data_IF_254523413062
#
_entry.id   IF_254523413062
#
_cell.length_a   1.000
_cell.length_b   1.000
_cell.length_c   1.000
_cell.angle_alpha   90.00
_cell.angle_beta   90.00
_cell.angle_gamma   90.00
#
_symmetry.space_group_name_H-M   'P 1'
#
loop_
_entity.id
_entity.type
_entity.pdbx_description
1 polymer ?
#
# COMPACT_ATOMS: atom_id res chain seq x y z
N UNK A 1 -61.98 -6.61 -21.27
CA UNK A 1 -61.31 -6.44 -22.47
C UNK A 1 -59.50 -5.67 -21.07
N UNK A 2 -58.67 -6.83 -20.76
CA UNK A 2 -57.54 -7.25 -20.01
C UNK A 2 -56.54 -6.54 -20.92
N UNK A 3 -55.71 -5.29 -21.16
CA UNK A 3 -54.73 -5.27 -21.74
C UNK A 3 -53.33 -5.85 -21.12
N UNK A 4 -52.78 -6.64 -21.84
CA UNK A 4 -51.56 -7.35 -21.50
C UNK A 4 -50.24 -6.61 -21.53
N UNK A 5 -49.94 -5.47 -20.91
CA UNK A 5 -48.65 -5.00 -21.08
C UNK A 5 -47.55 -6.17 -21.28
N UNK A 6 -47.24 -5.53 -22.49
CA UNK A 6 -45.62 -6.40 -22.72
C UNK A 6 -44.34 -5.98 -22.38
N UNK A 7 -43.64 -7.02 -21.34
CA UNK A 7 -42.62 -6.63 -20.76
C UNK A 7 -41.37 -5.78 -21.60
N UNK A 8 -41.07 -4.70 -21.38
CA UNK A 8 -40.05 -3.68 -21.78
C UNK A 8 -38.80 -4.54 -21.50
N UNK A 9 -38.45 -4.82 -23.16
CA UNK A 9 -36.59 -5.46 -23.63
C UNK A 9 -36.07 -4.95 -22.67
N UNK A 10 -35.12 -5.44 -21.79
CA UNK A 10 -34.17 -5.35 -21.59
C UNK A 10 -32.73 -4.64 -22.32
N UNK A 11 -32.49 -3.70 -22.19
CA UNK A 11 -31.28 -3.30 -23.34
C UNK A 11 -30.43 -4.41 -23.78
N UNK A 12 -30.87 -4.35 -25.43
CA UNK A 12 -29.92 -5.51 -26.07
C UNK A 12 -28.08 -5.31 -25.81
N UNK A 13 -27.79 -6.82 -25.80
CA UNK A 13 -26.46 -6.90 -26.12
C UNK A 13 -26.70 -7.02 -27.88
N UNK A 14 -25.42 -6.86 -28.30
CA UNK A 14 -25.40 -6.42 -29.64
C UNK A 14 -25.48 -7.68 -30.60
N UNK A 15 -26.27 -7.59 -31.61
CA UNK A 15 -26.97 -9.06 -32.49
C UNK A 15 -25.52 -9.49 -33.43
N UNK A 16 -24.84 -10.41 -32.89
CA UNK A 16 -23.74 -10.75 -33.25
C UNK A 16 -23.61 -12.62 -32.80
N UNK A 17 -22.26 -12.77 -33.84
CA UNK A 17 -21.49 -14.11 -33.62
C UNK A 17 -21.83 -14.57 -31.97
N UNK A 18 -21.46 -13.73 -30.69
CA UNK A 18 -21.37 -14.02 -29.83
C UNK A 18 -23.10 -14.03 -28.80
N UNK A 19 -23.66 -13.53 -29.49
CA UNK A 19 -25.32 -13.34 -28.85
C UNK A 19 -25.75 -14.49 -28.28
N UNK A 20 -25.30 -15.51 -28.68
CA UNK A 20 -25.63 -17.05 -27.90
C UNK A 20 -24.53 -17.35 -26.34
N UNK A 21 -23.76 -16.75 -26.72
CA UNK A 21 -23.20 -16.88 -25.23
C UNK A 21 -23.02 -15.79 -23.90
N UNK A 22 -23.42 -14.94 -24.95
CA UNK A 22 -23.70 -13.73 -24.23
C UNK A 22 -25.27 -13.70 -23.06
N UNK A 23 -26.09 -14.74 -23.67
CA UNK A 23 -27.07 -15.03 -23.74
C UNK A 23 -27.38 -16.29 -21.71
N UNK A 24 -26.26 -16.97 -22.38
CA UNK A 24 -26.09 -17.73 -21.93
C UNK A 24 -25.66 -17.28 -20.81
N UNK A 25 -23.96 -17.00 -20.81
CA UNK A 25 -23.76 -15.95 -19.83
C UNK A 25 -24.79 -14.99 -18.94
N UNK A 26 -25.39 -14.40 -19.44
CA UNK A 26 -26.25 -13.49 -18.77
C UNK A 26 -27.45 -14.55 -17.69
N UNK A 27 -28.02 -15.34 -18.55
CA UNK A 27 -28.85 -16.37 -17.74
C UNK A 27 -28.14 -17.05 -16.41
N UNK A 28 -27.12 -17.07 -16.21
CA UNK A 28 -26.15 -17.53 -15.27
C UNK A 28 -25.75 -16.69 -14.14
N UNK A 29 -25.07 -15.30 -14.61
CA UNK A 29 -24.60 -14.38 -14.08
C UNK A 29 -25.32 -13.33 -14.72
N UNK A 30 -26.34 -12.64 -13.94
CA UNK A 30 -26.93 -11.05 -14.59
C UNK A 30 -25.92 -10.41 -14.44
N UNK A 31 -25.10 -10.06 -15.43
CA UNK A 31 -24.05 -9.09 -15.72
C UNK A 31 -24.77 -7.64 -16.35
N UNK A 32 -26.32 -7.46 -16.63
CA UNK A 32 -26.66 -6.37 -17.14
C UNK A 32 -27.05 -5.59 -16.22
N UNK A 33 -27.08 -6.23 -14.38
CA UNK A 33 -27.46 -5.35 -13.67
C UNK A 33 -26.08 -5.31 -12.79
N UNK A 34 -25.37 -5.37 -12.78
CA UNK A 34 -23.81 -4.71 -13.19
C UNK A 34 -23.35 -3.87 -13.81
N UNK A 35 -23.73 -4.07 -15.08
CA UNK A 35 -23.46 -3.09 -15.78
C UNK A 35 -24.40 -1.77 -15.75
N UNK A 36 -25.67 -1.72 -15.40
CA UNK A 36 -26.31 -0.96 -15.59
C UNK A 36 -26.37 -0.22 -14.02
N UNK A 37 -25.65 -0.64 -13.02
CA UNK A 37 -25.35 -0.03 -11.79
C UNK A 37 -24.17 0.65 -11.96
N UNK A 38 -23.19 0.12 -12.84
CA UNK A 38 -21.75 0.59 -13.06
C UNK A 38 -22.32 1.88 -13.89
N UNK A 39 -23.06 1.95 -15.14
CA UNK A 39 -23.55 3.04 -15.68
C UNK A 39 -24.42 4.45 -15.47
N UNK A 40 -24.77 3.86 -14.23
CA UNK A 40 -25.37 5.02 -13.52
C UNK A 40 -24.81 5.55 -12.22
N UNK A 41 -23.58 5.59 -11.86
CA UNK A 41 -22.02 5.46 -10.91
C UNK A 41 -21.74 6.52 -11.48
N UNK A 42 -22.10 7.87 -10.51
CA UNK A 42 -21.08 9.29 -10.97
C UNK A 42 -20.26 9.25 -9.94
N UNK A 43 -18.86 9.76 -10.47
CA UNK A 43 -17.82 10.26 -9.62
C UNK A 43 -18.14 11.67 -9.36
N UNK A 44 -17.83 12.59 -8.50
CA UNK A 44 -17.69 14.01 -8.09
C UNK A 44 -16.37 14.68 -9.22
N UNK A 45 -16.98 15.47 -9.73
CA UNK A 45 -15.98 16.16 -10.68
C UNK A 45 -15.24 18.09 -10.27
N UNK A 46 -14.76 17.88 -9.86
CA UNK A 46 -14.08 19.00 -8.99
C UNK A 46 -12.99 19.26 -9.45
N UNK A 47 -11.60 19.91 -9.17
CA UNK A 47 -10.27 20.76 -9.28
C UNK A 47 -9.54 19.36 -8.95
N UNK A 48 -9.82 18.85 -7.90
CA UNK A 48 -8.95 17.96 -6.99
C UNK A 48 -9.37 16.32 -7.74
N UNK A 49 -10.16 16.38 -8.63
CA UNK A 49 -10.47 14.95 -9.02
C UNK A 49 -9.72 13.54 -9.39
N UNK A 50 -8.63 14.56 -9.89
CA UNK A 50 -7.40 13.69 -10.30
C UNK A 50 -6.72 12.50 -9.04
N UNK A 51 -6.74 13.54 -7.75
CA UNK A 51 -6.47 12.66 -6.77
C UNK A 51 -6.81 11.60 -6.21
N UNK A 52 -8.06 11.44 -7.02
CA UNK A 52 -9.14 10.01 -6.68
C UNK A 52 -8.33 8.34 -7.59
N UNK A 53 -7.53 8.91 -8.77
CA UNK A 53 -6.56 8.06 -9.08
C UNK A 53 -5.68 7.33 -8.33
N UNK A 54 -5.39 8.15 -7.92
CA UNK A 54 -4.01 7.64 -6.37
C UNK A 54 -4.55 6.28 -6.32
N UNK A 55 -5.74 5.79 -5.57
CA UNK A 55 -6.13 4.89 -5.19
C UNK A 55 -6.03 3.37 -6.19
N UNK A 56 -6.86 4.14 -7.46
CA UNK A 56 -6.77 3.36 -8.50
C UNK A 56 -5.27 2.93 -9.23
N UNK A 57 -4.02 3.60 -9.23
CA UNK A 57 -2.52 3.68 -9.38
C UNK A 57 -2.75 2.41 -7.98
N UNK A 58 -2.47 2.59 -7.13
CA UNK A 58 -2.32 1.63 -5.93
C UNK A 58 -2.80 0.10 -6.00
N UNK A 59 -4.33 0.07 -6.84
CA UNK A 59 -4.97 -1.36 -7.16
C UNK A 59 -4.15 -1.77 -8.46
N UNK A 60 -3.59 -0.93 -9.29
CA UNK A 60 -2.90 -1.51 -10.23
C UNK A 60 -1.75 -2.21 -9.95
N UNK A 61 -0.90 -1.51 -9.24
CA UNK A 61 0.14 -1.89 -8.93
C UNK A 61 0.44 -2.74 -7.58
N UNK A 62 -0.44 -3.23 -7.00
CA UNK A 62 -0.70 -4.38 -6.48
C UNK A 62 -1.05 -5.64 -7.24
N UNK A 63 -1.77 -5.36 -8.25
CA UNK A 63 -2.09 -6.22 -9.19
C UNK A 63 -0.79 -6.89 -9.79
N UNK A 64 0.17 -5.62 -10.07
CA UNK A 64 1.46 -6.16 -10.92
C UNK A 64 2.41 -6.89 -9.77
N UNK A 65 2.13 -6.26 -8.53
CA UNK A 65 3.42 -7.29 -7.34
C UNK A 65 2.57 -8.63 -7.45
N UNK A 66 1.24 -9.24 -7.34
CA UNK A 66 0.97 -10.57 -6.99
C UNK A 66 1.68 -11.29 -8.73
N UNK A 67 1.34 -10.68 -9.81
CA UNK A 67 1.74 -11.34 -10.54
C UNK A 67 3.46 -11.65 -11.03
N UNK A 68 3.96 -10.92 -10.42
CA UNK A 68 5.28 -10.53 -10.43
C UNK A 68 6.05 -11.66 -9.47
N UNK A 69 5.25 -11.08 -8.13
CA UNK A 69 5.73 -12.23 -7.14
C UNK A 69 5.47 -13.70 -7.55
N UNK A 70 4.37 -13.87 -7.95
CA UNK A 70 4.09 -15.35 -8.16
C UNK A 70 5.16 -15.98 -9.09
N UNK A 71 5.88 -15.14 -10.21
CA UNK A 71 6.67 -15.23 -11.21
C UNK A 71 8.26 -15.48 -10.39
N UNK A 72 8.53 -14.62 -9.55
CA UNK A 72 9.73 -15.07 -8.79
C UNK A 72 9.74 -15.74 -8.04
N UNK A 73 8.31 -16.39 -7.28
CA UNK A 73 8.09 -17.82 -6.46
C UNK A 73 8.36 -18.90 -7.35
N UNK A 74 9.00 -19.24 -8.38
CA UNK A 74 9.12 -19.98 -9.29
C UNK A 74 10.30 -20.72 -9.40
N UNK A 75 11.14 -19.65 -8.94
CA UNK A 75 12.68 -19.60 -8.73
C UNK A 75 13.48 -19.86 -7.46
N UNK A 76 12.50 -18.83 -6.78
CA UNK A 76 13.40 -18.28 -5.33
C UNK A 76 13.10 -19.56 -4.10
N UNK A 77 14.11 -19.86 -3.39
CA UNK A 77 14.24 -21.14 -2.54
C UNK A 77 14.47 -19.59 -1.13
N UNK A 78 13.67 -20.07 0.11
CA UNK A 78 13.39 -19.45 1.28
C UNK A 78 14.40 -20.20 2.50
N UNK A 79 15.37 -20.55 1.83
CA UNK A 79 16.92 -21.24 2.65
C UNK A 79 18.04 -20.00 2.89
N UNK A 80 18.47 -20.25 4.13
CA UNK A 80 19.41 -19.11 4.44
C UNK A 80 20.40 -18.73 3.41
N UNK A 81 21.00 -20.21 2.96
CA UNK A 81 22.19 -21.03 2.30
C UNK A 81 22.19 -20.67 0.48
N UNK A 82 20.71 -20.63 0.40
CA UNK A 82 20.23 -20.88 -0.98
C UNK A 82 19.49 -19.51 -1.47
N UNK A 83 18.86 -18.96 -0.81
CA UNK A 83 18.42 -17.53 -0.97
C UNK A 83 18.90 -16.31 -1.67
N UNK A 84 19.64 -16.18 -1.52
CA UNK A 84 20.39 -15.23 -2.30
C UNK A 84 21.33 -15.82 -3.59
N UNK A 85 21.89 -16.90 -3.90
CA UNK A 85 22.06 -18.00 -5.04
C UNK A 85 20.57 -17.83 -5.91
N UNK A 86 20.04 -18.09 -5.09
CA UNK A 86 18.32 -18.10 -5.63
C UNK A 86 17.84 -16.86 -6.83
N UNK A 87 18.39 -15.94 -6.01
CA UNK A 87 18.01 -14.98 -6.55
C UNK A 87 19.16 -14.18 -7.27
N UNK A 88 20.24 -14.49 -7.58
CA UNK A 88 20.94 -14.26 -8.75
C UNK A 88 20.89 -15.61 -9.39
N UNK A 89 20.72 -16.31 -9.53
CA UNK A 89 20.04 -17.21 -10.51
C UNK A 89 18.82 -16.52 -11.28
N UNK A 90 17.55 -15.90 -10.84
CA UNK A 90 16.92 -15.60 -11.24
C UNK A 90 17.40 -14.04 -12.11
N UNK A 91 18.00 -13.36 -11.64
CA UNK A 91 18.72 -12.30 -12.30
C UNK A 91 19.59 -12.39 -13.80
N UNK A 92 20.33 -13.56 -13.27
CA UNK A 92 21.67 -13.75 -14.48
C UNK A 92 21.48 -14.65 -15.66
N UNK A 93 20.03 -15.96 -15.11
CA UNK A 93 19.75 -16.85 -15.77
C UNK A 93 18.70 -16.97 -16.16
N UNK A 94 17.73 -16.61 -15.94
CA UNK A 94 16.87 -17.01 -15.91
C UNK A 94 15.72 -16.17 -17.06
N UNK A 95 15.83 -15.96 -18.08
CA UNK A 95 14.89 -15.04 -19.05
C UNK A 95 14.07 -14.05 -18.67
N UNK A 96 14.43 -13.16 -18.79
CA UNK A 96 13.81 -11.48 -18.33
C UNK A 96 13.76 -11.75 -16.54
N UNK A 97 14.57 -12.48 -15.67
CA UNK A 97 14.06 -12.57 -14.46
C UNK A 97 14.61 -11.15 -14.02
N UNK A 98 15.78 -10.64 -14.25
CA UNK A 98 16.23 -9.54 -14.03
C UNK A 98 14.65 -8.54 -13.90
N UNK A 99 14.32 -8.47 -15.22
CA UNK A 99 13.34 -7.54 -15.03
C UNK A 99 12.17 -7.79 -14.34
N UNK A 100 11.83 -9.24 -14.34
CA UNK A 100 10.46 -9.05 -13.61
C UNK A 100 11.00 -8.75 -11.86
N UNK A 101 12.12 -9.42 -11.33
CA UNK A 101 12.86 -8.81 -9.83
C UNK A 101 12.91 -7.27 -10.07
N UNK A 102 12.77 -6.60 -11.34
CA UNK A 102 13.09 -4.91 -11.20
C UNK A 102 11.84 -4.36 -11.13
N UNK A 103 11.05 -4.90 -11.76
CA UNK A 103 9.28 -4.48 -11.77
C UNK A 103 8.95 -4.74 -10.95
N UNK A 104 8.96 -5.72 -9.62
CA UNK A 104 8.71 -6.58 -8.94
C UNK A 104 8.91 -5.33 -7.74
N UNK A 105 10.49 -5.18 -7.39
CA UNK A 105 10.75 -3.85 -6.40
C UNK A 105 10.38 -2.28 -6.57
N UNK A 106 10.48 -1.99 -8.41
CA UNK A 106 9.77 -0.49 -8.40
C UNK A 106 8.39 -0.45 -8.11
N UNK A 107 7.52 -1.49 -8.58
CA UNK A 107 5.69 -1.25 -8.55
C UNK A 107 5.70 -1.39 -6.92
N UNK A 108 6.69 -1.80 -5.94
CA UNK A 108 6.05 -2.06 -4.44
C UNK A 108 6.41 -0.29 -3.90
N UNK A 109 7.35 0.28 -4.51
CA UNK A 109 7.79 1.57 -4.08
C UNK A 109 6.99 2.82 -4.63
N UNK A 110 6.49 2.80 -6.00
CA UNK A 110 5.71 3.28 -6.48
C UNK A 110 3.88 3.19 -5.51
N UNK A 111 3.72 2.32 -5.52
CA UNK A 111 2.58 1.81 -4.51
C UNK A 111 2.32 2.25 -2.93
N UNK A 112 3.52 2.08 -2.62
CA UNK A 112 3.80 2.68 -1.29
C UNK A 112 3.73 4.38 -1.45
N UNK A 113 4.42 5.02 -2.40
CA UNK A 113 4.13 6.22 -2.68
C UNK A 113 3.16 6.85 -2.87
N UNK A 114 2.32 5.59 -3.70
CA UNK A 114 0.67 6.05 -4.35
C UNK A 114 -0.42 6.14 -3.16
N UNK A 115 0.11 4.89 -2.19
CA UNK A 115 -1.13 5.14 -0.98
C UNK A 115 -0.49 6.67 -0.35
N UNK A 116 0.28 6.71 -0.46
CA UNK A 116 0.82 8.15 1.06
C UNK A 116 -0.21 9.51 -0.03
N UNK A 117 0.29 9.25 -0.73
CA UNK A 117 -0.51 10.19 -1.77
C UNK A 117 -2.03 10.23 -1.71
N UNK A 118 -2.23 8.72 -1.78
CA UNK A 118 -4.23 8.76 -1.51
C UNK A 118 -4.19 9.01 -0.14
N UNK A 119 -3.78 8.39 0.51
CA UNK A 119 -3.69 8.91 2.53
C UNK A 119 -4.33 10.35 2.35
N UNK A 120 -3.48 11.14 2.22
CA UNK A 120 -3.10 12.73 2.55
C UNK A 120 -4.45 13.33 1.39
N UNK A 121 -4.38 12.79 0.48
CA UNK A 121 -5.56 13.44 -0.53
C UNK A 121 -6.81 13.27 0.00
N UNK A 122 -7.37 12.39 0.65
CA UNK A 122 -8.40 11.54 1.14
C UNK A 122 -8.38 12.86 2.24
N UNK A 123 -7.35 12.79 3.87
CA UNK A 123 -7.72 13.19 4.45
C UNK A 123 -7.18 15.30 4.54
N UNK A 124 -7.08 15.56 3.47
CA UNK A 124 -7.29 17.22 3.16
C UNK A 124 -8.37 17.36 2.68
N UNK A 125 -9.30 16.51 1.90
CA UNK A 125 -10.75 16.57 1.55
C UNK A 125 -11.57 15.95 2.69
N UNK A 126 -11.42 15.69 3.72
CA UNK A 126 -12.18 15.32 4.41
C UNK A 126 -12.85 14.17 4.22
N UNK A 127 -12.74 13.49 3.63
CA UNK A 127 -13.19 12.42 2.76
C UNK A 127 -13.86 11.09 3.67
N UNK A 128 -12.82 10.99 5.04
CA UNK A 128 -13.51 10.18 6.08
C UNK A 128 -14.73 10.68 6.65
N UNK A 129 -15.05 11.50 6.65
CA UNK A 129 -16.58 11.67 7.32
C UNK A 129 -17.20 11.22 7.41
N UNK A 130 -18.37 11.24 8.24
CA UNK A 130 -19.36 10.41 8.67
C UNK A 130 -20.14 10.63 6.95
N UNK A 131 -20.82 9.44 6.42
CA UNK A 131 -20.67 7.67 7.02
C UNK A 131 -19.16 6.80 6.56
N UNK A 132 -18.45 7.90 6.06
CA UNK A 132 -17.51 7.19 5.45
C UNK A 132 -15.79 6.31 6.61
N UNK A 133 -16.29 6.63 8.03
CA UNK A 133 -15.19 6.50 8.50
C UNK A 133 -14.25 4.72 8.82
N UNK A 134 -15.20 4.04 8.85
CA UNK A 134 -14.74 2.66 7.75
C UNK A 134 -13.93 2.86 6.65
N UNK A 135 -14.40 2.99 5.66
CA UNK A 135 -13.23 3.90 4.54
C UNK A 135 -11.74 4.37 4.99
N UNK A 136 -12.09 5.44 5.68
CA UNK A 136 -10.38 5.81 6.25
C UNK A 136 -10.19 4.35 7.16
N UNK A 137 -10.14 4.31 8.06
CA UNK A 137 -9.67 2.82 8.58
C UNK A 137 -9.32 1.53 7.91
N UNK A 138 -10.06 1.29 6.77
CA UNK A 138 -9.84 0.13 6.19
C UNK A 138 -8.76 0.68 4.95
N UNK A 139 -8.86 1.96 5.07
CA UNK A 139 -7.57 2.29 3.90
C UNK A 139 -6.47 2.37 4.86
N UNK A 140 -6.44 3.12 5.61
CA UNK A 140 -5.01 3.41 7.25
C UNK A 140 -4.31 1.71 6.83
N UNK A 141 -5.46 0.84 7.32
CA UNK A 141 -4.97 -1.45 8.00
C UNK A 141 -4.43 -1.02 6.10
N UNK A 142 -4.50 -1.30 4.90
CA UNK A 142 -3.58 -1.29 4.07
C UNK A 142 -3.36 -0.51 3.41
N UNK A 143 -2.58 0.55 4.33
CA UNK A 143 -1.34 0.98 4.08
C UNK A 143 -0.17 0.44 4.60
N UNK A 144 -0.88 0.03 6.37
CA UNK A 144 0.01 -0.27 7.34
C UNK A 144 0.59 -1.76 6.90
N UNK A 145 -0.54 -2.81 6.09
CA UNK A 145 -0.19 -4.12 5.62
C UNK A 145 0.71 -3.70 4.57
N UNK A 146 0.96 -2.82 3.67
CA UNK A 146 1.35 -2.50 2.12
C UNK A 146 3.14 -2.12 2.77
N UNK A 147 3.44 -1.48 3.84
CA UNK A 147 4.76 -1.12 4.46
C UNK A 147 5.04 -2.18 4.83
N UNK A 148 4.22 -3.36 5.91
CA UNK A 148 5.13 -4.86 6.14
C UNK A 148 5.22 -6.14 5.16
N UNK A 149 4.85 -5.86 3.98
CA UNK A 149 4.80 -6.32 3.11
C UNK A 149 6.08 -5.57 2.53
N UNK A 150 6.94 -4.86 2.42
CA UNK A 150 7.92 -3.95 1.99
C UNK A 150 9.15 -4.28 3.35
N UNK A 151 8.38 -4.27 4.23
CA UNK A 151 9.43 -4.90 5.24
C UNK A 151 9.42 -6.05 5.36
N UNK A 152 8.82 -7.43 4.76
CA UNK A 152 8.78 -8.56 5.18
C UNK A 152 9.54 -9.38 3.81
N UNK A 153 9.32 -8.58 2.66
CA UNK A 153 10.29 -8.87 1.20
C UNK A 153 11.27 -8.19 0.89
N UNK A 154 11.64 -7.06 2.22
CA UNK A 154 13.59 -7.00 2.25
C UNK A 154 14.25 -7.86 2.33
N UNK A 155 13.87 -8.56 3.66
CA UNK A 155 14.64 -9.78 3.66
C UNK A 155 15.01 -10.89 2.75
N UNK A 156 13.78 -11.16 1.88
CA UNK A 156 14.15 -12.47 0.96
C UNK A 156 15.43 -12.32 0.16
N UNK A 157 15.72 -11.40 -0.18
CA UNK A 157 17.08 -11.15 -1.13
C UNK A 157 18.65 -11.72 -0.32
N UNK A 158 18.50 -11.75 1.33
CA UNK A 158 19.35 -12.32 2.00
C UNK A 158 20.56 -11.38 1.70
N UNK A 159 20.64 -10.12 1.56
CA UNK A 159 22.05 -9.24 1.49
C UNK A 159 22.33 -8.84 2.44
N UNK A 160 23.25 -8.62 2.73
CA UNK A 160 23.72 -7.68 3.79
C UNK A 160 22.97 -6.52 4.21
N UNK A 161 22.37 -5.43 3.66
CA UNK A 161 22.35 -4.52 3.91
C UNK A 161 20.27 -4.59 4.72
N UNK A 162 19.79 -5.63 4.19
CA UNK A 162 18.64 -6.53 4.05
C UNK A 162 18.51 -7.03 5.57
N UNK A 163 19.76 -7.70 5.70
CA UNK A 163 19.70 -8.64 6.79
C UNK A 163 20.17 -7.59 8.17
N UNK A 164 20.80 -6.87 8.30
CA UNK A 164 20.81 -6.02 9.36
C UNK A 164 19.99 -4.83 9.76
N UNK A 165 19.24 -4.70 8.64
CA UNK A 165 18.29 -3.41 8.50
C UNK A 165 16.78 -3.96 9.24
N UNK A 166 16.83 -5.76 8.77
CA UNK A 166 15.48 -6.64 9.77
C UNK A 166 16.36 -6.46 10.86
N UNK A 167 17.53 -7.05 11.65
CA UNK A 167 17.85 -6.70 12.85
C UNK A 167 17.42 -5.55 13.83
N UNK A 168 17.51 -4.05 12.82
CA UNK A 168 17.40 -3.02 13.50
C UNK A 168 15.38 -3.01 13.87
N UNK A 169 14.92 -3.63 12.38
CA UNK A 169 13.20 -3.20 12.52
C UNK A 169 12.74 -4.34 13.37
N UNK A 170 13.51 -5.42 13.64
CA UNK A 170 12.87 -6.21 14.55
C UNK A 170 13.03 -6.32 16.07
N UNK A 171 14.26 -5.28 16.97
CA UNK A 171 14.25 -4.75 17.53
C UNK A 171 13.47 -4.11 18.30
N UNK A 172 13.13 -3.29 17.24
CA UNK A 172 11.72 -2.10 17.87
C UNK A 172 11.03 -2.59 18.30
N UNK A 173 10.69 -4.16 18.21
CA UNK A 173 9.40 -4.64 18.67
C UNK A 173 10.05 -4.31 19.95
N UNK A 174 10.88 -4.42 20.33
CA UNK A 174 11.18 -4.62 22.53
C UNK A 174 10.81 -4.09 22.94
N UNK A 175 10.70 -2.43 22.69
CA UNK A 175 10.42 -1.65 23.36
C UNK A 175 8.65 -1.78 23.79
N UNK A 176 8.07 -2.77 23.17
CA UNK A 176 6.43 -2.62 23.18
C UNK A 176 6.40 -3.59 24.80
N UNK A 177 5.88 -2.62 25.78
CA UNK A 177 5.50 -3.30 26.75
C UNK A 177 5.11 -4.56 27.02
N UNK A 178 4.68 -5.62 27.53
CA UNK A 178 4.77 -7.21 28.32
C UNK A 178 4.55 -8.16 26.86
N UNK A 179 4.32 -7.61 25.55
CA UNK A 179 4.65 -8.21 24.37
C UNK A 179 5.97 -8.51 23.16
N UNK A 180 6.30 -7.19 23.53
CA UNK A 180 7.56 -6.97 22.96
C UNK A 180 8.66 -8.23 22.44
N UNK A 181 9.01 -8.28 23.08
CA UNK A 181 10.15 -9.66 23.26
C UNK A 181 9.26 -10.76 22.52
N UNK A 182 8.15 -11.28 22.75
CA UNK A 182 7.60 -12.67 22.39
C UNK A 182 7.00 -12.26 20.84
N UNK A 183 6.40 -10.86 20.71
CA UNK A 183 6.44 -10.82 19.09
C UNK A 183 8.17 -10.95 18.55
N UNK A 184 9.16 -10.27 18.94
CA UNK A 184 10.33 -10.40 18.24
C UNK A 184 10.80 -12.16 18.11
N UNK A 185 10.68 -12.35 19.62
CA UNK A 185 11.14 -14.10 19.38
C UNK A 185 10.16 -14.69 18.38
N UNK A 186 8.62 -14.36 18.42
CA UNK A 186 7.73 -14.77 17.33
C UNK A 186 8.20 -14.75 15.54
N UNK A 187 8.85 -13.33 15.39
CA UNK A 187 9.51 -13.22 14.11
C UNK A 187 10.52 -13.47 13.58
N UNK A 188 11.64 -13.51 14.64
CA UNK A 188 12.70 -13.91 14.45
C UNK A 188 12.37 -15.76 14.15
N UNK A 189 11.79 -16.37 15.14
CA UNK A 189 12.01 -18.01 15.22
C UNK A 189 13.58 -18.59 15.69
N UNK A 190 14.07 -17.66 16.21
CA UNK A 190 15.49 -17.64 16.77
C UNK A 190 16.02 -16.60 18.05
N UNK A 191 16.59 -17.21 18.64
CA UNK A 191 17.92 -15.51 19.32
C UNK A 191 17.57 -14.65 18.67
N UNK A 192 18.50 -15.17 17.22
CA UNK A 192 19.16 -13.91 16.03
C UNK A 192 18.39 -14.22 14.87
N UNK A 193 18.40 -13.65 13.90
CA UNK A 193 18.39 -13.82 12.11
C UNK A 193 18.79 -14.84 11.83
N UNK A 194 18.53 -15.75 11.30
CA UNK A 194 18.40 -17.31 10.83
C UNK A 194 17.71 -18.12 9.60
N UNK A 195 18.00 -18.92 9.29
CA UNK A 195 16.98 -19.70 8.54
C UNK A 195 15.63 -19.86 8.63
N UNK A 196 15.43 -20.10 10.21
CA UNK A 196 13.77 -19.99 10.70
C UNK A 196 13.25 -18.58 10.60
N UNK A 197 14.01 -17.14 10.56
CA UNK A 197 13.47 -15.87 10.32
C UNK A 197 13.33 -15.40 8.78
N UNK A 198 14.05 -16.29 8.16
CA UNK A 198 14.06 -16.12 6.62
C UNK A 198 12.30 -16.64 5.94
N UNK A 199 12.40 -18.17 6.03
CA UNK A 199 11.42 -19.22 6.44
C UNK A 199 9.96 -18.22 6.84
N UNK A 200 9.78 -17.59 7.86
CA UNK A 200 8.94 -16.84 8.55
C UNK A 200 8.64 -15.56 7.48
N UNK A 201 9.28 -14.65 7.39
CA UNK A 201 9.64 -13.62 6.53
C UNK A 201 8.79 -14.08 5.33
N UNK A 202 9.33 -14.92 4.86
CA UNK A 202 8.73 -15.57 3.27
C UNK A 202 7.61 -16.30 3.44
N UNK A 203 7.14 -16.99 4.32
CA UNK A 203 5.60 -17.35 4.73
C UNK A 203 4.55 -16.05 4.86
N UNK A 204 5.09 -14.84 5.92
CA UNK A 204 4.34 -13.71 6.17
C UNK A 204 4.42 -13.18 4.40
N UNK A 205 5.18 -13.08 3.76
CA UNK A 205 5.25 -12.00 2.24
C UNK A 205 4.14 -12.86 1.30
N UNK A 206 4.15 -14.04 1.43
CA UNK A 206 3.14 -14.69 -0.10
C UNK A 206 2.17 -15.20 0.37
N UNK A 207 2.24 -16.13 1.76
CA UNK A 207 1.50 -16.90 2.48
C UNK A 207 0.04 -16.15 2.79
N UNK A 208 0.67 -15.10 4.04
CA UNK A 208 -0.50 -14.92 5.55
C UNK A 208 -0.40 -13.14 4.50
N UNK A 209 0.20 -12.62 4.29
CA UNK A 209 -0.22 -11.17 3.73
C UNK A 209 -0.96 -10.95 3.11
N UNK A 210 -1.03 -11.83 1.81
CA UNK A 210 -1.72 -11.57 0.54
C UNK A 210 -3.15 -11.54 0.87
N UNK A 211 -3.70 -12.67 1.61
CA UNK A 211 -5.04 -13.40 1.45
C UNK A 211 -5.57 -11.69 2.59
N UNK A 212 -5.05 -11.60 3.73
CA UNK A 212 -4.93 -10.42 4.54
C UNK A 212 -5.70 -9.29 4.08
N UNK A 213 -4.61 -9.02 2.69
CA UNK A 213 -4.65 -7.56 2.41
C UNK A 213 -5.94 -7.82 1.14
N UNK A 214 -6.03 -9.10 0.86
CA UNK A 214 -6.98 -8.87 -0.20
C UNK A 214 -8.29 -8.82 0.29
N UNK A 215 -8.77 -9.15 1.47
CA UNK A 215 -10.09 -9.29 2.38
C UNK A 215 -10.14 -8.03 2.36
N UNK A 216 -9.07 -6.88 3.08
CA UNK A 216 -9.45 -5.86 3.38
C UNK A 216 -9.61 -4.83 2.03
N UNK A 217 -8.82 -4.94 0.95
CA UNK A 217 -8.95 -4.81 0.05
C UNK A 217 -10.38 -4.62 -0.56
N UNK A 218 -10.78 -5.81 -0.77
CA UNK A 218 -12.23 -6.11 -1.04
C UNK A 218 -13.23 -5.68 -0.08
N UNK A 219 -13.22 -5.20 1.30
CA UNK A 219 -13.89 -4.42 1.71
C UNK A 219 -13.92 -3.00 1.89
N UNK A 220 -12.21 -2.32 1.42
CA UNK A 220 -12.04 -1.16 1.75
C UNK A 220 -13.25 -1.12 0.20
N UNK A 221 -13.13 -1.47 -0.83
CA UNK A 221 -13.80 -1.39 -1.94
C UNK A 221 -15.35 -1.49 -2.13
N UNK A 222 -16.19 -2.11 -1.41
CA UNK A 222 -17.89 -2.39 -1.36
C UNK A 222 -17.58 -1.46 -0.27
N UNK A 223 -17.01 -0.60 0.32
CA UNK A 223 -17.62 0.15 1.10
C UNK A 223 -17.48 1.59 0.44
N UNK A 224 -16.42 1.65 -0.97
CA UNK A 224 -16.62 2.67 -1.45
C UNK A 224 -17.50 2.46 -2.11
N UNK A 225 -17.97 1.23 -3.02
CA UNK A 225 -19.36 1.02 -4.11
C UNK A 225 -20.30 1.29 -3.07
N UNK A 226 -20.81 1.19 -2.38
CA UNK A 226 -21.62 1.26 -0.89
C UNK A 226 -22.00 3.01 -1.10
N UNK A 227 -20.93 3.79 -0.74
CA UNK A 227 -21.32 5.00 0.52
C UNK A 227 -20.77 6.14 -1.13
N UNK A 228 -20.18 5.64 -1.94
CA UNK A 228 -19.66 6.49 -3.19
C UNK A 228 -18.44 7.17 -2.72
N UNK A 229 -18.16 8.03 -3.66
CA UNK A 229 -16.78 9.10 -3.47
C UNK A 229 -16.88 10.42 -2.76
N UNK A 230 -16.43 10.42 -2.02
CA UNK A 230 -16.70 11.85 -0.74
C UNK A 230 -16.60 13.38 -2.20
N UNK A 231 -17.17 14.41 -1.76
CA UNK A 231 -17.24 15.60 -2.40
C UNK A 231 -16.54 16.29 -1.45
N UNK A 232 -15.42 17.37 -1.80
CA UNK A 232 -14.72 18.19 -1.01
C UNK A 232 -15.76 18.95 -0.17
N UNK A 233 -15.80 19.54 1.24
CA UNK A 233 -16.55 20.57 1.68
C UNK A 233 -16.07 21.40 1.34
N UNK A 234 -17.47 22.74 1.17
CA UNK A 234 -17.39 23.51 0.91
C UNK A 234 -17.21 23.55 -1.09
N UNK A 235 -17.20 22.64 -1.89
CA UNK A 235 -17.19 22.30 -3.29
C UNK A 235 -18.71 22.44 -3.49
N UNK A 236 -19.20 23.80 -4.71
CA UNK A 236 -19.80 23.55 -5.22
C UNK A 236 -20.29 21.65 -5.64
N UNK A 237 -21.67 21.71 -5.20
CA UNK A 237 -22.06 20.42 -5.84
C UNK A 237 -22.51 20.56 -7.59
N UNK A 238 -20.70 20.02 -8.05
CA UNK A 238 -20.50 19.53 -9.42
C UNK A 238 -21.39 19.00 -10.18
N UNK A 239 -21.22 18.69 -11.55
CA UNK A 239 -22.00 17.73 -11.81
C UNK A 239 -21.22 16.94 -11.72
N UNK A 240 -22.00 15.48 -11.54
CA UNK A 240 -20.79 14.19 -11.66
C UNK A 240 -20.57 13.85 -12.93
N UNK A 241 -19.65 12.90 -13.45
CA UNK A 241 -19.04 12.44 -14.67
C UNK A 241 -19.69 11.50 -14.19
N UNK A 242 -19.57 10.70 -15.74
CA UNK A 242 -20.11 8.86 -15.78
C UNK A 242 -19.22 8.16 -14.68
N UNK A 243 -19.24 7.06 -14.13
CA UNK A 243 -18.24 6.28 -13.75
C UNK A 243 -17.96 5.46 -14.94
N UNK A 244 -18.65 5.06 -16.00
CA UNK A 244 -18.38 4.14 -17.03
C UNK A 244 -19.02 5.02 -18.36
N UNK A 245 -18.59 5.47 -19.70
CA UNK A 245 -17.12 5.01 -19.49
C UNK A 245 -16.06 6.11 -19.17
N UNK A 246 -16.44 7.47 -18.42
CA UNK A 246 -15.83 8.86 -18.54
C UNK A 246 -14.77 8.31 -17.77
N UNK A 247 -15.01 8.19 -16.20
CA UNK A 247 -13.67 7.84 -15.00
C UNK A 247 -12.71 6.67 -15.27
N UNK A 248 -13.83 5.55 -15.89
CA UNK A 248 -13.03 4.44 -16.09
C UNK A 248 -11.81 4.37 -17.09
N UNK A 249 -12.11 5.47 -18.33
CA UNK A 249 -11.18 5.44 -19.73
C UNK A 249 -9.63 6.34 -18.77
N UNK A 250 -10.17 7.85 -18.13
CA UNK A 250 -9.59 8.61 -17.49
C UNK A 250 -8.31 7.51 -16.58
N UNK A 251 -8.83 7.01 -15.80
CA UNK A 251 -8.07 6.05 -15.23
C UNK A 251 -7.17 5.09 -16.10
N UNK A 252 -7.50 4.20 -16.96
CA UNK A 252 -7.16 3.29 -17.99
C UNK A 252 -5.75 4.10 -18.38
N UNK A 253 -5.99 5.39 -18.86
CA UNK A 253 -4.85 6.13 -19.39
C UNK A 253 -3.73 6.60 -18.55
N UNK A 254 -3.96 6.58 -17.40
CA UNK A 254 -3.08 7.16 -16.03
C UNK A 254 -2.72 5.52 -15.73
N UNK A 255 -3.35 4.34 -15.96
CA UNK A 255 -2.35 3.39 -15.93
C UNK A 255 -1.65 2.93 -16.72
N UNK A 256 -1.67 2.89 -18.15
CA UNK A 256 -1.16 3.03 -19.01
C UNK A 256 0.39 3.43 -18.56
N UNK A 257 0.15 5.10 -18.42
CA UNK A 257 1.15 5.97 -18.44
C UNK A 257 2.31 5.67 -17.43
N UNK A 258 1.72 5.00 -15.85
CA UNK A 258 2.27 4.07 -14.68
C UNK A 258 2.94 3.39 -14.77
N UNK A 259 2.15 2.24 -16.13
CA UNK A 259 2.93 1.05 -16.88
C UNK A 259 4.42 1.48 -17.10
N UNK A 260 4.06 2.61 -18.05
CA UNK A 260 4.97 2.56 -19.22
C UNK A 260 6.37 3.72 -18.17
N UNK A 261 6.05 4.43 -17.16
CA UNK A 261 6.98 4.87 -15.96
C UNK A 261 7.56 3.78 -15.28
N UNK A 262 6.90 2.48 -15.13
CA UNK A 262 7.21 1.19 -14.27
C UNK A 262 8.47 0.42 -15.36
N UNK A 263 8.01 0.68 -16.86
CA UNK A 263 9.00 -0.26 -17.51
C UNK A 263 10.22 0.35 -17.93
N UNK A 264 9.71 1.79 -17.11
CA UNK A 264 11.30 2.64 -18.10
C UNK A 264 12.16 2.62 -16.63
N UNK A 265 11.85 2.65 -15.27
CA UNK A 265 12.32 2.93 -14.22
C UNK A 265 13.14 1.38 -14.26
N UNK A 266 11.89 -0.09 -14.58
CA UNK A 266 13.21 -1.06 -14.28
C UNK A 266 13.96 -1.60 -15.39
N UNK A 267 13.98 -0.67 -16.31
CA UNK A 267 14.94 -0.94 -17.45
C UNK A 267 16.39 -0.15 -17.22
N UNK A 268 15.97 1.16 -16.69
CA UNK A 268 17.05 2.09 -17.06
C UNK A 268 17.83 1.91 -15.50
N UNK A 269 17.02 1.74 -14.93
CA UNK A 269 17.53 2.02 -13.21
C UNK A 269 17.11 0.63 -13.10
N UNK A 270 17.90 -0.68 -12.80
CA UNK A 270 17.25 -2.16 -12.87
C UNK A 270 17.65 -2.64 -11.33
N UNK A 271 16.67 -2.99 -10.09
CA UNK A 271 17.39 -3.09 -8.99
C UNK A 271 18.27 -3.73 -8.59
N UNK A 272 19.67 -3.24 -8.20
CA UNK A 272 20.78 -4.38 -8.32
C UNK A 272 20.82 -5.31 -6.51
N UNK A 273 21.12 -6.60 -6.83
CA UNK A 273 21.06 -7.43 -5.83
C UNK A 273 21.55 -7.08 -4.36
N UNK A 274 22.53 -6.65 -4.44
CA UNK A 274 23.56 -6.37 -3.47
C UNK A 274 24.60 -7.01 -2.90
N UNK A 275 25.72 -7.40 -1.79
CA UNK A 275 26.35 -8.25 -1.24
C UNK A 275 25.35 -9.16 -0.16
N UNK A 276 25.70 -10.59 -0.34
CA UNK A 276 25.50 -11.58 0.51
C UNK A 276 25.12 -10.83 1.81
N UNK A 277 24.07 -11.66 2.62
CA UNK A 277 24.50 -11.52 4.27
C UNK A 277 25.51 -12.25 4.58
N UNK A 278 26.39 -11.97 5.62
CA UNK A 278 27.14 -12.06 6.63
C UNK A 278 26.60 -11.94 7.86
N UNK A 279 26.51 -13.06 8.71
CA UNK A 279 26.09 -13.19 9.97
C UNK A 279 27.15 -12.37 10.66
N UNK A 280 28.41 -12.75 10.63
CA UNK A 280 29.21 -12.33 11.14
C UNK A 280 29.97 -10.95 10.99
N UNK A 281 29.91 -10.50 9.74
CA UNK A 281 30.49 -9.64 9.27
C UNK A 281 29.88 -8.09 10.51
N UNK A 282 30.58 -6.98 10.51
CA UNK A 282 30.06 -5.99 11.01
C UNK A 282 28.83 -5.37 10.86
N UNK A 283 27.85 -4.87 11.18
CA UNK A 283 27.35 -4.10 10.09
C UNK A 283 27.49 -2.50 9.70
N UNK A 284 27.41 -2.41 8.78
CA UNK A 284 27.76 -1.70 7.60
C UNK A 284 27.56 -0.37 8.14
N UNK A 285 28.31 1.30 8.48
CA UNK A 285 28.03 2.00 8.47
C UNK A 285 27.13 2.63 7.90
N UNK A 286 26.04 3.25 8.86
CA UNK A 286 25.50 4.33 7.78
C UNK A 286 23.78 3.29 7.11
N UNK A 287 23.66 2.13 7.92
CA UNK A 287 22.46 1.03 7.57
C UNK A 287 21.05 1.88 7.67
N UNK A 288 20.04 2.27 6.53
CA UNK A 288 19.07 3.22 6.68
C UNK A 288 17.68 1.62 6.28
N UNK A 289 16.68 1.99 7.12
CA UNK A 289 15.37 1.00 6.56
C UNK A 289 15.27 1.43 5.07
N UNK A 290 14.33 1.14 4.89
CA UNK A 290 13.06 1.30 3.44
C UNK A 290 13.12 2.82 3.84
N UNK A 291 12.68 3.47 2.71
CA UNK A 291 12.59 4.96 2.77
C UNK A 291 11.50 5.72 3.49
N UNK A 292 10.64 4.17 3.41
CA UNK A 292 9.37 4.88 4.11
C UNK A 292 9.11 4.73 5.93
N UNK A 293 9.96 3.84 6.05
CA UNK A 293 10.47 4.31 7.32
C UNK A 293 11.62 4.98 7.89
N UNK A 294 12.17 5.07 7.03
CA UNK A 294 13.61 6.41 7.31
C UNK A 294 13.33 7.24 8.11
N UNK A 295 12.11 8.52 7.86
CA UNK A 295 11.76 9.05 8.81
C UNK A 295 11.64 8.98 10.27
N UNK A 296 11.40 7.21 10.63
CA UNK A 296 11.54 7.20 12.12
C UNK A 296 12.40 7.05 12.17
N UNK A 297 13.46 5.96 12.13
CA UNK A 297 14.98 6.30 12.40
C UNK A 297 15.76 7.09 12.59
N UNK A 298 15.49 7.66 11.67
CA UNK A 298 15.94 9.03 11.49
C UNK A 298 15.83 10.12 12.76
N UNK A 299 14.59 10.55 12.96
CA UNK A 299 14.14 10.85 14.04
C UNK A 299 14.44 10.37 15.46
N UNK A 300 14.73 9.23 15.56
CA UNK A 300 14.90 8.84 16.95
C UNK A 300 16.73 9.05 17.14
N UNK A 301 17.03 9.64 16.25
CA UNK A 301 18.45 10.08 16.50
C UNK A 301 18.95 11.36 17.32
N UNK A 302 17.86 12.00 17.57
CA UNK A 302 17.63 13.37 17.43
C UNK A 302 16.91 13.27 19.02
N UNK A 303 17.17 12.64 19.54
CA UNK A 303 16.10 11.98 20.84
C UNK A 303 17.61 11.83 21.71
N UNK A 304 17.94 12.25 22.91
CA UNK A 304 18.65 11.83 24.16
C UNK A 304 18.69 10.38 24.22
N UNK A 305 19.78 9.97 24.59
CA UNK A 305 19.98 8.67 24.97
C UNK A 305 18.92 8.29 26.26
N UNK A 306 18.66 9.48 27.28
CA UNK A 306 17.68 9.09 28.51
C UNK A 306 16.89 10.12 28.52
N UNK A 307 15.67 10.38 28.06
CA UNK A 307 14.67 11.60 28.40
C UNK A 307 13.80 11.41 30.07
N UNK A 308 13.96 12.05 30.83
CA UNK A 308 12.87 11.83 32.33
C UNK A 308 12.85 10.37 32.53
N UNK A 309 14.23 9.47 32.83
CA UNK A 309 14.07 8.66 33.39
C UNK A 309 14.12 7.31 32.28
N UNK A 310 13.60 7.40 31.55
CA UNK A 310 12.92 6.66 30.45
C UNK A 310 13.83 6.37 29.33
N UNK A 311 14.28 5.09 28.70
CA UNK A 311 15.21 5.40 27.28
C UNK A 311 14.68 5.81 26.20
N UNK A 312 15.12 7.33 25.23
CA UNK A 312 15.21 8.21 24.56
C UNK A 312 13.97 7.63 23.83
N UNK A 313 15.01 6.04 23.04
CA UNK A 313 14.34 5.11 22.09
C UNK A 313 13.19 5.07 21.74
N UNK A 314 12.98 4.14 22.62
CA UNK A 314 11.16 3.90 23.48
C UNK A 314 10.23 4.96 23.35
N UNK A 315 10.18 6.30 24.17
CA UNK A 315 10.10 7.43 23.64
C UNK A 315 9.86 7.56 22.53
N UNK A 316 10.27 7.91 21.78
CA UNK A 316 10.58 8.32 20.56
C UNK A 316 9.53 7.32 19.35
N UNK A 317 10.00 5.94 19.62
CA UNK A 317 8.79 5.28 19.62
C UNK A 317 7.57 5.51 20.00
N UNK A 318 7.21 4.85 21.12
CA UNK A 318 5.96 5.48 21.53
C UNK A 318 5.25 6.98 20.94
N UNK A 319 6.25 8.11 20.81
CA UNK A 319 5.58 9.33 20.35
C UNK A 319 5.16 9.24 18.91
N UNK A 320 5.95 8.37 18.19
CA UNK A 320 5.65 8.45 16.65
C UNK A 320 4.57 7.20 16.46
N UNK A 321 4.19 6.15 17.56
CA UNK A 321 3.08 5.43 17.77
C UNK A 321 1.86 5.90 18.02
N UNK A 322 1.87 7.12 19.02
CA UNK A 322 0.62 8.14 19.45
C UNK A 322 0.28 8.73 17.94
N UNK A 323 1.33 9.16 17.69
CA UNK A 323 1.19 10.11 16.32
C UNK A 323 0.77 9.63 15.51
N UNK A 324 0.78 8.11 15.07
CA UNK A 324 0.03 7.21 14.40
C UNK A 324 -1.19 6.99 14.35
N UNK A 325 -1.84 6.78 15.49
CA UNK A 325 -2.74 6.23 16.33
C UNK A 325 -3.53 7.58 16.64
N UNK A 326 -3.48 8.95 16.84
CA UNK A 326 -3.92 10.25 16.45
C UNK A 326 -4.40 10.32 15.13
N UNK A 327 -3.15 10.11 13.80
CA UNK A 327 -3.94 10.65 13.10
C UNK A 327 -5.03 8.98 12.17
N UNK A 328 -4.58 8.00 12.64
CA UNK A 328 -5.44 6.99 12.27
C UNK A 328 -7.05 7.09 12.98
N UNK A 329 -7.43 7.90 13.78
CA UNK A 329 -8.20 7.94 14.61
C UNK A 329 -9.41 9.40 14.08
N UNK A 330 -8.57 10.05 13.36
CA UNK A 330 -9.27 11.39 12.86
C UNK A 330 -10.54 11.35 12.71
N UNK A 331 -11.25 10.60 11.99
CA UNK A 331 -12.61 10.38 11.80
C UNK A 331 -13.65 10.48 12.76
N UNK A 332 -12.79 10.36 13.87
CA UNK A 332 -13.66 10.30 15.49
C UNK A 332 -13.51 11.27 16.32
N UNK A 333 -12.56 12.19 16.02
CA UNK A 333 -12.34 13.20 16.58
C UNK A 333 -12.70 14.60 15.76
N UNK A 334 -12.35 14.51 14.49
CA UNK A 334 -12.53 15.55 14.06
C UNK A 334 -14.17 16.34 13.67
N UNK A 335 -14.38 17.01 14.61
CA UNK A 335 -15.88 17.01 14.92
C UNK A 335 -16.49 18.24 14.20
N UNK A 336 -15.56 19.30 13.77
CA UNK A 336 -15.83 19.87 12.59
C UNK A 336 -16.19 19.43 11.21
N UNK A 337 -15.78 17.94 10.38
CA UNK A 337 -15.26 17.50 9.30
C UNK A 337 -17.02 16.56 9.47
N UNK A 338 -17.35 16.02 10.72
CA UNK A 338 -18.57 15.97 10.74
C UNK A 338 -20.42 17.14 10.79
N UNK A 339 -19.80 18.59 10.78
CA UNK A 339 -20.63 19.50 10.79
C UNK A 339 -20.30 20.01 9.23
N UNK A 340 -19.81 19.34 8.34
CA UNK A 340 -19.45 19.98 7.00
C UNK A 340 -18.66 21.22 7.00
N UNK A 341 -17.53 21.34 8.10
CA UNK A 341 -16.96 22.39 8.09
C UNK A 341 -15.68 21.82 8.10
N UNK A 342 -14.02 23.15 7.73
CA UNK A 342 -12.73 22.45 7.44
C UNK A 342 -12.41 23.29 9.06
N UNK A 343 -11.67 23.44 9.51
CA UNK A 343 -10.93 23.73 10.27
C UNK A 343 -9.44 23.44 10.55
N UNK A 344 -8.42 24.97 10.58
CA UNK A 344 -7.33 25.29 10.40
C UNK A 344 -6.62 24.46 11.22
N UNK A 345 -6.91 23.58 12.71
CA UNK A 345 -6.24 22.87 13.00
C UNK A 345 -5.73 21.35 12.59
N UNK A 346 -6.99 21.25 11.91
CA UNK A 346 -6.54 19.44 11.37
C UNK A 346 -6.18 19.79 10.44
N UNK A 347 -6.39 20.74 9.50
CA UNK A 347 -5.27 21.05 8.16
C UNK A 347 -3.86 21.27 8.58
N UNK A 348 -3.65 22.03 9.49
CA UNK A 348 -2.41 21.97 10.20
C UNK A 348 -1.45 20.77 11.08
N UNK A 349 -2.55 20.23 11.31
CA UNK A 349 -1.63 18.94 12.33
C UNK A 349 -1.39 18.03 11.18
N UNK A 350 -2.32 18.10 9.64
CA UNK A 350 -2.24 16.53 8.72
C UNK A 350 -0.35 17.88 7.90
N UNK A 351 -0.39 19.12 7.98
CA UNK A 351 0.52 19.48 7.37
C UNK A 351 1.89 19.52 7.83
N UNK A 352 1.44 19.19 9.52
CA UNK A 352 2.72 19.11 10.50
C UNK A 352 3.42 17.69 9.88
N UNK A 353 2.55 16.64 10.00
CA UNK A 353 2.90 15.42 9.85
C UNK A 353 3.39 15.23 8.19
N UNK A 354 2.88 15.39 7.51
CA UNK A 354 3.82 15.33 5.77
C UNK A 354 5.29 16.63 5.89
N UNK A 355 5.48 17.64 6.52
CA UNK A 355 6.05 18.32 6.93
C UNK A 355 7.66 17.37 7.52
N UNK A 356 6.93 16.40 8.77
CA UNK A 356 8.22 16.44 9.51
C UNK A 356 8.34 14.64 8.86
N UNK A 357 7.41 14.22 8.02
CA UNK A 357 7.88 12.18 7.10
C UNK A 357 8.68 13.02 6.06
N UNK A 358 8.60 14.34 5.64
CA UNK A 358 9.17 14.19 4.15
C UNK A 358 10.36 15.10 5.09
N UNK A 359 10.60 15.85 5.94
CA UNK A 359 11.69 16.20 6.75
C UNK A 359 13.01 15.00 6.94
N UNK A 360 12.23 14.59 7.32
CA UNK A 360 13.06 13.34 8.61
C UNK A 360 13.90 12.36 7.37
N UNK A 361 12.63 11.79 6.24
CA UNK A 361 13.51 11.12 5.18
C UNK A 361 14.45 11.76 4.37
N UNK A 362 14.44 13.10 3.97
CA UNK A 362 15.23 14.05 3.45
C UNK A 362 16.99 13.91 4.25
N UNK A 363 16.85 14.27 5.36
CA UNK A 363 18.01 14.68 6.24
C UNK A 363 18.63 13.35 6.79
N UNK A 364 17.78 12.21 5.94
CA UNK A 364 18.64 10.79 6.46
C UNK A 364 19.32 10.48 5.33
N UNK A 365 18.93 11.13 3.71
CA UNK A 365 19.73 11.14 3.13
C UNK A 365 20.76 11.89 2.29
N UNK A 366 20.54 13.29 3.36
CA UNK A 366 21.74 14.16 2.88
C UNK A 366 22.65 14.82 3.99
N UNK A 367 22.30 13.90 5.51
CA UNK A 367 23.66 13.69 6.05
C UNK A 367 23.82 12.17 6.71
N UNK A 368 24.84 11.78 5.68
CA UNK A 368 25.63 10.54 6.26
C UNK A 368 25.77 10.72 7.33
N UNK A 369 26.02 9.68 7.91
CA UNK A 369 26.70 9.66 9.42
C UNK A 369 28.53 9.79 9.16
#
# INVERSE_FOLDING_TARGET
MATTSEPKRAGGFPEGRFAGLAAWLESRMPLSGVLEFLRHKEVPWHKGTFLYLFGGIALLLFGVQVVTGILLMFYYVPAADQAYESILLISAQVPFGWLIRSIHSWSANLMILALFIHLFSVYFMRAYRPPRELIWVSGFILLVLSMTFGFSGYLLPWTKLSYFATKIGTDVTKVIPVVGEGMRNFLLGANEISGPTLTRFFALHVAILPPIFTIVLGLHLLLIQLLGMSQPIGGAKGKGIPFVPNFVLRESIVWVIVLGLLAVLSVYLPWEVGEKADPLAPAPAGIRPEWFFTFMSQSLKYIPPKVLGMEGEALGIYAIGAGGLIFFLVPFWDGWARQGKRHWLVTGFGAVVIVFLVTMTLLAYLKPY
#
